data_IF_146211210438
#
_entry.id   IF_146211210438
#
_cell.length_a   1.000
_cell.length_b   1.000
_cell.length_c   1.000
_cell.angle_alpha   90.00
_cell.angle_beta   90.00
_cell.angle_gamma   90.00
#
_symmetry.space_group_name_H-M   'P 1'
#
loop_
_entity.id
_entity.type
_entity.pdbx_description
1 polymer ?
#
# COMPACT_ATOMS: atom_id res chain seq x y z
N UNK A 1 -3.73 -17.82 34.02
CA UNK A 1 -3.94 -16.69 33.21
C UNK A 1 -4.66 -17.17 31.90
N UNK A 2 -6.31 -16.14 32.66
CA UNK A 2 -7.21 -16.49 31.69
C UNK A 2 -6.94 -15.98 29.89
N UNK A 3 -7.07 -17.09 28.99
CA UNK A 3 -7.21 -16.78 27.35
C UNK A 3 -8.35 -15.96 27.10
N UNK A 4 -8.68 -14.98 27.32
CA UNK A 4 -9.56 -13.34 26.89
C UNK A 4 -9.80 -14.02 25.81
N UNK A 5 -10.96 -15.10 25.73
CA UNK A 5 -12.18 -15.23 24.64
C UNK A 5 -12.34 -13.92 23.62
N UNK A 6 -11.47 -13.27 23.15
CA UNK A 6 -11.58 -12.13 22.07
C UNK A 6 -12.78 -12.57 21.29
N UNK A 7 -14.02 -12.08 20.83
CA UNK A 7 -14.97 -12.27 20.35
C UNK A 7 -14.51 -11.70 19.16
N UNK A 8 -14.83 -12.58 18.12
CA UNK A 8 -13.87 -11.66 16.79
C UNK A 8 -15.39 -10.44 16.62
N UNK A 9 -15.51 -9.14 16.25
CA UNK A 9 -16.16 -8.58 15.59
C UNK A 9 -16.47 -8.94 14.55
N UNK A 10 -17.99 -9.43 14.13
CA UNK A 10 -18.69 -9.85 13.09
C UNK A 10 -19.69 -8.13 12.44
N UNK A 11 -19.41 -8.80 10.65
CA UNK A 11 -20.19 -7.79 10.37
C UNK A 11 -21.86 -7.38 10.57
N UNK A 12 -22.30 -6.65 11.02
CA UNK A 12 -24.04 -6.51 11.08
C UNK A 12 -24.57 -6.79 9.94
N UNK A 13 -24.50 -6.19 8.96
CA UNK A 13 -25.09 -6.18 7.16
C UNK A 13 -23.83 -6.34 5.81
N UNK A 14 -24.02 -7.05 5.36
CA UNK A 14 -23.46 -7.43 4.14
C UNK A 14 -23.08 -5.74 3.21
N UNK A 15 -24.12 -5.43 3.55
CA UNK A 15 -23.85 -3.76 2.96
C UNK A 15 -22.75 -3.10 3.57
N UNK A 16 -22.89 -3.18 5.25
CA UNK A 16 -22.33 -2.48 5.83
C UNK A 16 -20.62 -2.97 5.30
N UNK A 17 -20.28 -4.42 4.96
CA UNK A 17 -18.74 -4.89 4.51
C UNK A 17 -18.54 -3.61 3.26
N UNK A 18 -19.51 -3.78 2.25
CA UNK A 18 -19.43 -3.31 1.33
C UNK A 18 -19.12 -2.06 1.63
N UNK A 19 -19.88 -1.21 1.94
CA UNK A 19 -19.34 0.36 2.19
C UNK A 19 -18.33 0.58 2.93
N UNK A 20 -17.76 -0.81 3.68
CA UNK A 20 -16.53 -0.47 4.62
C UNK A 20 -15.30 -0.84 3.20
N UNK A 21 -15.60 -1.72 2.40
CA UNK A 21 -14.91 -2.02 1.39
C UNK A 21 -14.39 -0.89 0.22
N UNK A 22 -15.55 -0.63 -0.21
CA UNK A 22 -15.77 0.73 -1.07
C UNK A 22 -14.65 1.67 -0.38
N UNK A 23 -14.90 2.44 0.82
CA UNK A 23 -14.46 3.46 1.21
C UNK A 23 -12.99 3.45 1.39
N UNK A 24 -12.38 1.80 1.97
CA UNK A 24 -11.06 1.95 1.53
C UNK A 24 -10.17 1.57 0.66
N UNK A 25 -11.30 1.60 -0.82
CA UNK A 25 -10.91 1.44 -1.66
C UNK A 25 -10.06 2.81 -2.71
N UNK A 26 -11.82 3.67 -2.17
CA UNK A 26 -11.68 4.82 -2.79
C UNK A 26 -11.14 6.32 -1.44
N UNK A 27 -9.90 6.57 -2.07
CA UNK A 27 -9.08 7.13 -1.37
C UNK A 27 -8.32 8.40 -2.07
N UNK A 28 -7.42 8.89 -1.32
CA UNK A 28 -6.64 10.19 -1.97
C UNK A 28 -5.85 9.77 -3.39
N UNK A 29 -5.56 8.38 -3.50
CA UNK A 29 -4.62 8.23 -4.17
C UNK A 29 -5.59 8.30 -5.58
N UNK A 30 -7.10 8.40 -5.72
CA UNK A 30 -7.82 8.73 -7.14
C UNK A 30 -7.58 10.29 -7.02
N UNK A 31 -7.89 11.02 -6.22
CA UNK A 31 -7.87 12.33 -6.46
C UNK A 31 -7.00 12.78 -6.63
N UNK A 32 -5.49 12.61 -6.15
CA UNK A 32 -4.30 13.69 -6.65
C UNK A 32 -3.30 12.88 -7.78
N UNK A 33 -2.99 11.65 -7.10
CA UNK A 33 -1.95 10.67 -7.58
C UNK A 33 -2.15 10.02 -8.91
N UNK A 34 -3.59 10.06 -9.20
CA UNK A 34 -4.17 9.31 -10.26
C UNK A 34 -4.19 9.91 -11.75
N UNK A 35 -5.25 11.70 -11.79
CA UNK A 35 -5.23 12.72 -12.48
C UNK A 35 -3.50 12.54 -13.03
N UNK A 36 -2.69 13.24 -12.20
CA UNK A 36 -1.70 13.45 -12.13
C UNK A 36 -0.20 12.43 -13.38
N UNK A 37 -0.63 11.19 -12.76
CA UNK A 37 0.10 10.06 -13.72
C UNK A 37 -0.42 9.60 -14.75
N UNK A 38 -2.03 10.04 -14.84
CA UNK A 38 -2.37 9.80 -16.18
C UNK A 38 -2.17 10.81 -16.96
N UNK A 39 -2.13 12.46 -16.56
CA UNK A 39 -1.89 13.21 -17.50
C UNK A 39 -0.46 13.24 -17.91
N UNK A 40 0.47 13.06 -17.19
CA UNK A 40 2.03 12.37 -17.78
C UNK A 40 2.19 11.80 -18.59
N UNK A 41 1.71 10.36 -18.95
CA UNK A 41 1.62 9.02 -19.54
C UNK A 41 0.57 9.55 -20.80
N UNK A 42 0.42 10.73 -21.34
CA UNK A 42 -0.67 10.25 -22.32
C UNK A 42 -2.04 10.20 -22.00
N UNK A 43 -2.35 10.66 -21.17
CA UNK A 43 -3.79 11.42 -20.50
C UNK A 43 -4.90 8.95 -20.96
N UNK A 44 -5.73 9.93 -22.33
CA UNK A 44 -6.72 8.78 -22.30
C UNK A 44 -6.01 7.32 -22.68
N UNK A 45 -5.39 7.21 -23.70
CA UNK A 45 -4.37 6.15 -23.26
C UNK A 45 -4.13 5.21 -22.22
N UNK A 46 -3.54 5.92 -21.46
CA UNK A 46 -3.26 5.44 -19.68
C UNK A 46 -4.24 4.91 -19.60
N UNK A 47 -5.30 5.54 -19.37
CA UNK A 47 -6.38 4.98 -18.94
C UNK A 47 -7.22 4.03 -19.25
N UNK A 48 -7.07 3.82 -20.21
CA UNK A 48 -7.44 2.23 -21.02
C UNK A 48 -7.10 1.34 -20.48
N UNK A 49 -5.11 1.25 -20.79
CA UNK A 49 -4.85 0.30 -20.30
C UNK A 49 -4.70 0.18 -18.78
N UNK A 50 -5.01 1.35 -17.95
CA UNK A 50 -5.01 1.02 -16.71
C UNK A 50 -6.13 0.17 -15.99
N UNK A 51 -7.54 0.66 -16.60
CA UNK A 51 -8.79 -0.15 -16.47
C UNK A 51 -8.40 -1.59 -16.65
N UNK A 52 -7.93 -1.73 -17.96
CA UNK A 52 -7.67 -3.22 -18.53
C UNK A 52 -6.72 -4.09 -17.34
N UNK A 53 -5.95 -3.52 -16.87
CA UNK A 53 -4.86 -4.29 -16.02
C UNK A 53 -6.05 -4.20 -14.57
N UNK A 54 -6.71 -3.51 -14.45
CA UNK A 54 -7.86 -3.32 -13.29
C UNK A 54 -8.33 -4.51 -13.25
N UNK A 55 -9.32 -4.94 -14.52
CA UNK A 55 -10.10 -5.97 -14.55
C UNK A 55 -9.66 -7.29 -14.47
N UNK A 56 -7.96 -7.54 -15.24
CA UNK A 56 -7.31 -8.44 -15.62
C UNK A 56 -6.52 -8.87 -14.07
N UNK A 57 -5.94 -7.87 -13.33
CA UNK A 57 -4.89 -8.12 -12.24
C UNK A 57 -5.39 -8.21 -11.19
N UNK A 58 -6.13 -6.85 -10.95
CA UNK A 58 -6.94 -6.02 -9.92
C UNK A 58 -7.77 -6.33 -9.41
N UNK A 59 -9.19 -7.13 -9.99
CA UNK A 59 -9.95 -7.76 -9.86
C UNK A 59 -9.51 -9.11 -9.34
N UNK A 60 -9.16 -9.72 -9.68
CA UNK A 60 -9.11 -11.49 -9.76
C UNK A 60 -8.16 -11.35 -8.43
N UNK A 61 -7.03 -10.44 -8.06
CA UNK A 61 -6.23 -10.61 -6.61
C UNK A 61 -7.26 -9.78 -5.77
N UNK A 62 -8.45 -9.53 -5.65
CA UNK A 62 -9.13 -8.53 -4.60
C UNK A 62 -10.19 -9.81 -4.15
N UNK A 63 -10.36 -10.90 -5.19
CA UNK A 63 -11.39 -11.74 -4.87
C UNK A 63 -10.54 -13.12 -4.55
N UNK A 64 -9.24 -13.03 -4.75
CA UNK A 64 -8.21 -13.95 -4.09
C UNK A 64 -8.19 -13.71 -2.36
N UNK A 65 -7.85 -12.28 -2.40
CA UNK A 65 -7.78 -11.71 -1.00
C UNK A 65 -8.89 -11.86 0.44
N UNK A 66 -10.24 -11.17 -0.85
CA UNK A 66 -11.56 -11.51 0.11
C UNK A 66 -11.88 -13.24 -0.07
N UNK A 67 -11.30 -14.00 -0.36
CA UNK A 67 -11.56 -15.84 -0.48
C UNK A 67 -11.09 -16.04 0.39
N UNK A 68 -9.12 -15.65 0.68
CA UNK A 68 -8.27 -16.12 1.52
C UNK A 68 -9.00 -15.48 3.18
N UNK A 69 -9.31 -14.56 2.95
CA UNK A 69 -10.05 -13.47 4.52
C UNK A 69 -11.40 -14.58 4.73
N UNK A 70 -12.01 -14.90 4.12
CA UNK A 70 -13.46 -15.43 4.80
C UNK A 70 -13.14 -16.66 4.96
N UNK A 71 -12.21 -17.74 4.28
CA UNK A 71 -12.05 -18.97 4.83
C UNK A 71 -11.43 -18.89 6.19
N UNK A 72 -10.22 -18.19 5.97
CA UNK A 72 -9.23 -18.47 7.68
C UNK A 72 -10.33 -17.65 8.41
N UNK A 73 -10.83 -16.28 8.10
CA UNK A 73 -11.55 -15.35 9.12
C UNK A 73 -9.79 -14.63 10.13
N UNK A 74 -8.82 -14.82 9.92
CA UNK A 74 -7.40 -14.60 10.42
C UNK A 74 -6.81 -13.25 9.58
N UNK A 75 -5.77 -12.18 10.88
CA UNK A 75 -4.78 -11.15 10.02
C UNK A 75 -4.57 -11.84 8.89
N UNK A 76 -3.73 -11.02 7.75
CA UNK A 76 -3.18 -11.74 7.06
C UNK A 76 -1.85 -12.51 6.76
N UNK A 77 -1.42 -12.09 7.90
CA UNK A 77 -0.02 -13.20 8.77
C UNK A 77 -0.89 -14.63 9.16
N UNK A 78 -1.66 -14.48 10.12
CA UNK A 78 -2.45 -15.36 10.19
C UNK A 78 -3.12 -16.47 9.16
N UNK A 79 -3.48 -15.89 8.31
CA UNK A 79 -4.37 -16.36 7.13
C UNK A 79 -3.17 -17.39 6.51
N UNK A 80 -2.11 -17.08 6.40
CA UNK A 80 -1.10 -17.24 5.06
C UNK A 80 -0.38 -18.95 6.52
N UNK A 81 -0.23 -18.01 8.07
CA UNK A 81 0.13 -19.25 8.40
C UNK A 81 -0.86 -20.74 8.63
N UNK A 82 -2.38 -20.29 8.63
CA UNK A 82 -3.43 -21.89 9.01
C UNK A 82 -3.25 -22.31 7.41
N UNK A 83 -3.06 -21.26 6.18
CA UNK A 83 -3.28 -22.33 5.12
C UNK A 83 -1.98 -22.74 4.13
N UNK A 84 -1.16 -22.16 4.54
CA UNK A 84 0.53 -22.47 4.27
C UNK A 84 0.79 -24.24 4.79
N UNK A 85 0.90 -24.93 3.49
CA UNK A 85 1.16 -26.23 3.82
C UNK A 85 2.24 -26.37 4.67
N UNK A 86 2.95 -27.32 5.14
CA UNK A 86 4.47 -27.74 5.70
C UNK A 86 5.66 -27.78 5.19
N UNK A 87 4.87 -28.30 3.40
CA UNK A 87 5.90 -28.46 2.26
C UNK A 87 5.52 -27.84 1.06
N UNK A 88 5.42 -26.45 1.00
CA UNK A 88 4.65 -26.33 -0.77
C UNK A 88 6.35 -26.17 -1.66
N UNK A 89 5.72 -26.51 -2.53
CA UNK A 89 6.52 -27.00 -3.52
C UNK A 89 7.07 -25.37 -4.60
N UNK A 90 5.89 -24.52 -4.18
CA UNK A 90 5.80 -23.11 -5.10
C UNK A 90 6.54 -22.16 -4.35
N UNK A 91 6.92 -22.43 -3.09
CA UNK A 91 7.79 -21.51 -2.45
C UNK A 91 9.50 -21.50 -2.04
N UNK A 92 9.04 -23.26 -2.15
CA UNK A 92 10.53 -23.39 -2.10
C UNK A 92 11.19 -23.72 -3.76
N UNK A 93 10.90 -23.73 -4.82
CA UNK A 93 10.93 -23.38 -6.32
C UNK A 93 11.37 -21.41 -6.11
N UNK A 94 10.40 -20.95 -5.90
CA UNK A 94 10.88 -19.32 -5.52
C UNK A 94 12.10 -19.19 -4.59
N UNK A 95 12.22 -19.34 -3.94
CA UNK A 95 13.36 -19.12 -3.14
C UNK A 95 14.47 -19.64 -3.65
N UNK A 96 14.72 -20.62 -4.07
CA UNK A 96 15.83 -21.43 -5.53
C UNK A 96 15.87 -20.96 -6.02
N UNK A 97 15.18 -19.89 -6.74
CA UNK A 97 15.25 -19.00 -8.29
C UNK A 97 15.70 -17.28 -8.07
N UNK A 98 15.33 -17.27 -6.79
CA UNK A 98 15.73 -15.78 -6.01
C UNK A 98 17.47 -16.03 -5.25
N UNK A 99 17.74 -17.24 -4.97
CA UNK A 99 19.55 -17.70 -4.04
C UNK A 99 20.17 -17.81 -5.56
N UNK A 100 19.60 -18.14 -6.54
CA UNK A 100 20.21 -18.45 -7.51
C UNK A 100 20.48 -17.19 -8.39
N UNK A 101 19.75 -16.41 -8.55
CA UNK A 101 19.81 -15.37 -9.12
C UNK A 101 20.80 -14.04 -7.76
N UNK A 102 20.36 -14.10 -6.80
CA UNK A 102 21.79 -14.04 -5.97
C UNK A 102 23.40 -14.13 -6.31
N UNK A 103 23.25 -15.52 -6.33
CA UNK A 103 24.59 -15.80 -6.74
C UNK A 103 25.09 -15.57 -7.67
N UNK A 104 24.22 -15.29 -9.06
CA UNK A 104 24.49 -15.24 -10.07
C UNK A 104 25.32 -13.66 -10.21
N UNK A 105 24.73 -12.72 -9.55
CA UNK A 105 24.48 -11.28 -9.22
C UNK A 105 26.31 -10.85 -8.29
N UNK A 106 26.32 -11.91 -7.66
CA UNK A 106 28.20 -12.18 -6.80
C UNK A 106 28.78 -12.67 -8.09
N UNK A 107 28.29 -12.75 -8.62
CA UNK A 107 29.62 -13.25 -9.81
C UNK A 107 29.71 -12.21 -11.40
N UNK A 108 28.90 -10.96 -11.05
CA UNK A 108 28.91 -9.85 -11.54
C UNK A 108 29.53 -8.43 -10.87
N UNK A 109 29.79 -9.12 -9.98
CA UNK A 109 30.36 -8.10 -9.13
C UNK A 109 29.45 -7.08 -8.46
N UNK A 110 27.94 -7.36 -8.27
CA UNK A 110 26.74 -6.25 -7.82
C UNK A 110 26.98 -6.86 -6.14
N UNK A 111 27.91 -6.98 -5.60
CA UNK A 111 27.70 -7.21 -3.97
C UNK A 111 26.73 -7.13 -3.28
N UNK A 112 26.43 -6.08 -3.02
CA UNK A 112 24.99 -5.39 -2.64
C UNK A 112 23.79 -6.44 -2.83
N UNK A 113 23.67 -6.19 -4.05
CA UNK A 113 22.24 -6.60 -4.76
C UNK A 113 22.19 -8.49 -4.40
N UNK A 114 23.24 -8.85 -4.84
CA UNK A 114 23.64 -10.30 -4.72
C UNK A 114 23.62 -10.86 -3.35
N UNK A 115 23.85 -10.38 -1.86
CA UNK A 115 23.91 -10.41 -0.97
C UNK A 115 22.63 -10.62 -0.22
N UNK A 116 21.48 -9.71 -0.60
CA UNK A 116 20.31 -8.65 -0.08
C UNK A 116 19.64 -10.12 -0.73
N UNK A 117 19.70 -10.63 -2.13
CA UNK A 117 18.65 -11.23 -3.01
C UNK A 117 19.40 -12.83 -2.50
N UNK A 118 20.28 -13.32 -2.03
CA UNK A 118 20.56 -14.41 -1.25
C UNK A 118 19.57 -14.05 0.45
N UNK A 119 19.70 -13.41 1.46
CA UNK A 119 19.29 -13.13 2.39
C UNK A 119 17.44 -13.48 2.49
N UNK A 120 16.96 -12.58 1.31
CA UNK A 120 15.83 -12.98 0.56
C UNK A 120 15.23 -14.29 0.40
N UNK A 121 16.16 -14.91 -0.32
CA UNK A 121 16.09 -16.39 -0.38
C UNK A 121 15.80 -17.34 0.52
N UNK A 122 16.64 -17.14 1.95
CA UNK A 122 17.10 -17.52 2.67
C UNK A 122 15.51 -17.60 3.52
N UNK A 123 15.20 -16.10 3.75
CA UNK A 123 14.44 -15.74 4.21
C UNK A 123 12.71 -16.35 4.08
N UNK A 124 12.87 -16.88 2.64
CA UNK A 124 11.47 -17.41 1.74
C UNK A 124 11.50 -18.73 2.05
N UNK A 125 12.80 -19.63 2.48
CA UNK A 125 12.54 -21.11 3.04
C UNK A 125 12.51 -20.83 4.30
N UNK A 126 12.88 -19.86 5.50
CA UNK A 126 12.65 -20.53 6.43
C UNK A 126 10.60 -19.83 7.07
N UNK A 127 10.40 -18.98 6.23
CA UNK A 127 9.14 -18.15 6.48
C UNK A 127 7.88 -17.98 5.78
N UNK A 128 8.45 -18.85 4.69
CA UNK A 128 7.45 -19.11 3.41
C UNK A 128 6.76 -17.90 2.94
N UNK A 129 5.32 -18.45 3.04
CA UNK A 129 3.74 -17.67 1.96
C UNK A 129 3.76 -16.34 3.68
N UNK A 130 4.61 -16.86 4.35
CA UNK A 130 4.04 -16.33 5.56
C UNK A 130 4.71 -14.83 5.46
N UNK A 131 5.66 -14.43 4.46
CA UNK A 131 6.43 -13.48 4.38
C UNK A 131 5.38 -12.22 3.60
N UNK A 132 4.70 -12.96 2.98
CA UNK A 132 3.68 -12.33 2.00
C UNK A 132 2.68 -11.84 2.66
N UNK A 133 2.18 -12.00 3.72
CA UNK A 133 1.44 -11.31 4.85
C UNK A 133 2.03 -10.00 5.58
N UNK A 134 3.28 -10.56 5.91
CA UNK A 134 4.33 -9.37 6.40
C UNK A 134 4.52 -8.26 5.60
N UNK A 135 5.27 -8.50 4.41
CA UNK A 135 4.95 -7.58 3.29
C UNK A 135 3.73 -6.77 3.51
N UNK A 136 2.70 -7.08 2.86
CA UNK A 136 0.95 -6.54 3.43
C UNK A 136 1.14 -5.90 4.13
N UNK A 137 1.65 -6.29 5.41
CA UNK A 137 1.26 -5.65 6.94
C UNK A 137 2.13 -4.35 6.63
N UNK A 138 3.39 -4.43 6.86
CA UNK A 138 4.67 -3.55 6.07
C UNK A 138 4.30 -2.11 5.49
N UNK A 139 3.77 -2.78 4.09
CA UNK A 139 3.39 -2.20 2.89
C UNK A 139 2.38 -1.13 3.25
N UNK A 140 1.25 -1.58 3.83
CA UNK A 140 0.12 -0.79 4.60
C UNK A 140 0.68 0.21 5.55
N UNK A 141 1.51 0.13 6.30
CA UNK A 141 2.07 0.79 7.49
C UNK A 141 2.66 1.93 6.47
N UNK A 142 3.37 1.46 5.45
CA UNK A 142 4.07 2.46 5.16
C UNK A 142 3.51 3.75 4.40
N UNK A 143 2.77 2.97 3.83
CA UNK A 143 1.42 3.67 2.86
C UNK A 143 1.21 4.60 3.91
N UNK A 144 0.28 4.17 4.79
CA UNK A 144 -0.34 5.30 5.77
C UNK A 144 0.58 5.92 6.13
N UNK A 145 1.90 5.73 6.30
CA UNK A 145 2.71 7.35 6.91
C UNK A 145 2.57 8.39 5.41
N UNK A 146 2.53 7.93 4.38
CA UNK A 146 2.64 8.69 3.13
C UNK A 146 1.43 9.58 3.12
N UNK A 147 0.18 8.99 3.34
CA UNK A 147 -1.10 8.93 3.00
C UNK A 147 -1.40 9.75 4.55
N UNK A 148 -0.95 10.04 5.88
CA UNK A 148 -1.32 10.84 6.71
C UNK A 148 -0.83 12.24 6.59
N UNK A 149 -0.13 12.34 5.67
CA UNK A 149 1.10 13.73 5.44
C UNK A 149 0.07 14.09 4.65
N UNK A 150 -0.16 13.57 3.50
CA UNK A 150 -1.29 14.22 2.34
C UNK A 150 -2.41 14.97 2.28
N UNK A 151 -3.28 13.86 3.87
CA UNK A 151 -4.02 14.15 4.22
C UNK A 151 -4.04 15.29 5.19
N UNK A 152 -3.20 15.73 5.54
CA UNK A 152 -2.94 17.10 6.70
C UNK A 152 -2.31 18.02 5.66
N UNK A 153 -1.83 17.94 4.41
CA UNK A 153 -1.97 18.64 3.44
C UNK A 153 -3.30 19.31 3.28
N UNK A 154 -4.61 18.43 3.12
CA UNK A 154 -5.45 18.65 2.71
C UNK A 154 -6.05 19.76 3.44
N UNK A 155 -6.25 19.14 5.10
CA UNK A 155 -6.71 20.06 5.78
C UNK A 155 -6.30 21.41 5.93
N UNK A 156 -4.87 21.33 6.15
CA UNK A 156 -3.87 22.87 5.92
C UNK A 156 -4.43 23.82 4.44
N UNK A 157 -4.67 23.00 3.93
CA UNK A 157 -5.42 24.14 2.71
C UNK A 157 -6.89 24.14 2.85
N UNK A 158 -7.57 23.26 3.64
CA UNK A 158 -9.21 23.88 3.77
C UNK A 158 -9.06 24.98 5.23
N UNK A 159 -8.23 25.38 5.85
CA UNK A 159 -8.11 26.24 6.63
C UNK A 159 -7.67 27.73 5.51
N UNK A 160 -6.94 27.72 4.77
CA UNK A 160 -6.39 28.84 3.62
C UNK A 160 -7.25 29.03 3.00
N UNK A 161 -8.43 28.16 2.66
CA UNK A 161 -10.09 28.27 1.75
C UNK A 161 -10.40 29.41 2.33
N UNK A 162 -10.93 28.78 3.39
CA UNK A 162 -11.63 29.22 4.22
C UNK A 162 -11.24 31.01 4.99
N UNK A 163 -9.53 31.14 4.82
CA UNK A 163 -9.05 32.48 5.19
C UNK A 163 -8.64 33.18 4.28
N UNK A 164 -9.70 32.93 2.79
CA UNK A 164 -9.72 33.53 1.48
C UNK A 164 -8.33 33.86 0.88
N UNK A 165 -7.37 33.25 1.48
CA UNK A 165 -5.81 32.79 1.25
C UNK A 165 -5.11 32.22 -0.20
N UNK A 166 -6.44 31.86 -1.35
CA UNK A 166 -6.31 30.65 -2.27
C UNK A 166 -6.95 31.34 -3.25
N UNK A 167 -6.83 32.73 -3.69
CA UNK A 167 -6.82 33.63 -4.76
C UNK A 167 -5.98 33.57 -5.63
N UNK A 168 -5.85 32.74 -6.87
CA UNK A 168 -4.18 32.60 -7.84
C UNK A 168 -4.65 33.04 -8.76
N UNK A 169 -4.33 33.98 -9.49
CA UNK A 169 -4.09 34.37 -10.39
C UNK A 169 -3.63 33.81 -11.73
N UNK A 170 -2.78 32.83 -11.48
CA UNK A 170 -1.77 32.06 -12.43
C UNK A 170 -1.13 30.60 -12.18
N UNK A 171 -0.89 29.72 -12.85
CA UNK A 171 -1.01 28.36 -12.63
C UNK A 171 0.58 28.47 -11.74
N UNK A 172 1.45 29.35 -12.03
CA UNK A 172 2.53 29.43 -11.74
C UNK A 172 2.56 29.83 -10.30
N UNK A 173 2.07 30.90 -9.87
CA UNK A 173 1.63 31.36 -8.46
C UNK A 173 1.35 29.56 -7.69
N UNK A 174 0.41 29.27 -8.27
CA UNK A 174 -0.41 28.00 -7.55
C UNK A 174 0.96 27.19 -6.92
N UNK A 175 1.56 26.75 -8.32
CA UNK A 175 2.49 25.90 -7.85
C UNK A 175 3.97 26.54 -7.00
N UNK A 176 4.43 27.54 -7.08
CA UNK A 176 5.03 28.19 -6.34
C UNK A 176 5.05 28.14 -4.58
N UNK A 177 3.66 28.77 -4.29
CA UNK A 177 3.21 28.55 -2.95
C UNK A 177 3.23 27.05 -2.42
N UNK A 178 2.57 26.03 -3.39
CA UNK A 178 2.19 24.96 -3.00
C UNK A 178 3.95 24.21 -2.80
N UNK A 179 4.68 24.28 -3.49
CA UNK A 179 6.10 24.11 -2.97
C UNK A 179 6.57 24.70 -1.67
N UNK A 180 6.66 25.72 -1.56
CA UNK A 180 6.79 26.35 -0.73
C UNK A 180 5.93 25.45 0.98
N UNK A 181 4.72 25.77 0.87
CA UNK A 181 3.89 24.60 2.16
C UNK A 181 4.34 23.32 1.85
N UNK A 182 4.78 22.35 0.73
CA UNK A 182 4.58 21.56 0.94
C UNK A 182 6.63 21.19 1.07
N UNK A 183 7.40 21.99 1.47
CA UNK A 183 8.69 21.99 1.65
C UNK A 183 8.73 22.71 2.62
N UNK A 184 8.08 22.92 3.71
CA UNK A 184 8.13 23.28 5.33
C UNK A 184 7.79 22.42 6.06
N UNK A 185 9.09 21.86 6.85
CA UNK A 185 9.31 20.47 7.78
C UNK A 185 8.07 21.05 9.04
N UNK A 186 7.84 22.41 9.76
CA UNK A 186 7.55 22.40 10.65
C UNK A 186 5.95 22.68 10.39
N UNK A 187 4.98 23.05 8.88
CA UNK A 187 3.76 22.93 8.43
C UNK A 187 3.38 21.54 8.32
N UNK A 188 4.57 20.73 7.61
CA UNK A 188 4.13 19.09 7.35
C UNK A 188 3.86 17.91 8.67
N UNK A 189 4.89 18.61 9.80
CA UNK A 189 4.64 17.94 11.47
C UNK A 189 3.58 18.54 12.06
N UNK A 190 2.89 20.03 12.18
CA UNK A 190 2.14 20.44 12.20
C UNK A 190 0.75 20.08 11.82
N UNK A 191 0.44 19.38 10.56
CA UNK A 191 -0.53 19.37 10.01
C UNK A 191 -0.73 17.81 10.11
N UNK A 192 0.18 16.86 10.33
CA UNK A 192 0.43 15.78 11.04
C UNK A 192 0.62 15.37 12.10
N UNK A 193 0.71 16.21 13.15
CA UNK A 193 -0.45 15.93 14.82
C UNK A 193 -1.29 16.23 14.82
N UNK A 194 -1.94 17.76 13.84
CA UNK A 194 -3.34 17.73 13.75
C UNK A 194 -4.77 16.60 13.61
N UNK A 195 -3.94 15.77 12.39
CA UNK A 195 -4.64 14.39 11.85
C UNK A 195 -4.81 13.33 12.99
N UNK A 196 -3.82 13.16 13.49
CA UNK A 196 -3.31 12.11 14.55
C UNK A 196 -4.21 12.29 16.36
N UNK A 197 -3.66 13.62 16.46
CA UNK A 197 -4.46 14.31 17.70
C UNK A 197 -6.35 13.97 18.03
#
# INVERSE_FOLDING_TARGET
>A
MDKMNEQRENWSSSLGFIWAAAGSAVGLGNIWKFPYVTGQNGGGAFVLVYLLCIAVIGLPILLCEMALGRNTRQSPVGAFKQLAPAQSHSANLIAFMVSLGGICMLAFKAWGWGILALIIGALILRFRWVLVGVMGVLAGFVILSFYSVVAGWTIGYNFKDISGNLMFATVEEAKARFGSFAGNPFYAIGCHLLLVS
#
